data_IF_374131180421
#
_entry.id   IF_374131180421
#
_cell.length_a   1.000
_cell.length_b   1.000
_cell.length_c   1.000
_cell.angle_alpha   90.00
_cell.angle_beta   90.00
_cell.angle_gamma   90.00
#
_symmetry.space_group_name_H-M   'P 1'
#
loop_
_entity.id
_entity.type
_entity.pdbx_description
1 polymer ?
#
# COMPACT_ATOMS: atom_id res chain seq x y z
N UNK A 1 -1.83 2.57 -15.39
CA UNK A 1 -0.89 1.45 -15.37
C UNK A 1 -1.05 0.74 -14.38
N UNK A 2 -1.29 1.27 -12.67
CA UNK A 2 -2.01 0.07 -11.78
C UNK A 2 -3.14 -0.66 -12.10
N UNK A 3 -3.91 -0.20 -12.79
CA UNK A 3 -4.95 -1.26 -13.24
C UNK A 3 -5.06 -2.20 -14.04
N UNK A 4 -3.67 -1.45 -15.03
CA UNK A 4 -3.08 -3.13 -16.17
C UNK A 4 -2.48 -3.95 -14.82
N UNK A 5 -2.06 -3.73 -14.23
CA UNK A 5 -1.50 -5.06 -13.57
C UNK A 5 -1.80 -5.29 -13.02
N UNK A 6 -3.41 -4.69 -12.06
CA UNK A 6 -3.96 -5.60 -11.48
C UNK A 6 -5.46 -6.57 -12.03
N UNK A 7 -5.33 -6.17 -13.50
CA UNK A 7 -6.66 -7.04 -14.82
C UNK A 7 -6.55 -8.44 -14.26
N UNK A 8 -5.32 -9.24 -14.24
CA UNK A 8 -5.24 -10.49 -13.79
C UNK A 8 -5.68 -11.16 -12.39
N UNK A 9 -5.67 -10.04 -11.66
CA UNK A 9 -6.15 -10.44 -10.14
C UNK A 9 -7.87 -11.00 -10.05
N UNK A 10 -7.58 -11.52 -9.15
CA UNK A 10 -9.71 -11.99 -8.37
C UNK A 10 -9.51 -11.05 -7.35
N UNK A 11 -8.75 -10.51 -6.83
CA UNK A 11 -8.78 -10.34 -5.29
C UNK A 11 -8.29 -8.26 -5.03
N UNK A 12 -7.45 -8.09 -5.75
CA UNK A 12 -6.81 -6.40 -5.93
C UNK A 12 -7.31 -6.07 -7.16
N UNK A 13 -7.89 -4.51 -6.52
CA UNK A 13 -8.61 -3.52 -7.09
C UNK A 13 -7.99 -2.14 -7.11
N UNK A 14 -8.05 -1.47 -7.86
CA UNK A 14 -7.35 -0.25 -8.30
C UNK A 14 -8.50 0.77 -7.87
N UNK A 15 -8.53 1.46 -6.77
CA UNK A 15 -9.55 2.73 -6.69
C UNK A 15 -8.77 4.21 -7.09
N UNK A 16 -9.80 5.23 -7.29
CA UNK A 16 -9.05 6.51 -7.80
C UNK A 16 -9.33 7.66 -6.94
N UNK A 17 -10.53 7.12 -6.01
CA UNK A 17 -10.88 8.44 -4.96
C UNK A 17 -9.75 9.47 -4.46
N UNK A 18 -8.86 8.96 -4.10
CA UNK A 18 -7.81 9.45 -3.57
C UNK A 18 -6.30 10.60 -4.34
N UNK A 19 -6.41 9.57 -5.76
CA UNK A 19 -5.92 10.66 -7.02
C UNK A 19 -7.07 11.50 -7.75
N UNK A 20 -8.30 11.68 -7.48
CA UNK A 20 -9.15 12.31 -7.87
C UNK A 20 -9.26 13.73 -7.04
N UNK A 21 -9.15 13.48 -6.35
CA UNK A 21 -9.09 14.79 -5.12
C UNK A 21 -7.73 15.55 -5.29
N UNK A 22 -8.55 16.93 -5.36
CA UNK A 22 -7.52 18.44 -5.68
C UNK A 22 -5.93 18.71 -4.77
N UNK A 23 -6.40 18.40 -3.33
CA UNK A 23 -5.80 18.75 -2.31
C UNK A 23 -4.80 17.19 -1.75
N UNK A 24 -3.56 17.25 -1.20
CA UNK A 24 -3.31 16.21 -0.60
C UNK A 24 -4.34 15.68 0.37
N UNK A 25 -4.27 14.43 0.56
CA UNK A 25 -5.58 13.46 1.76
C UNK A 25 -4.22 12.94 2.25
N UNK A 26 -4.44 13.20 4.02
CA UNK A 26 -3.53 12.19 4.72
C UNK A 26 -4.06 10.96 4.81
N UNK A 27 -2.78 9.94 4.93
CA UNK A 27 -3.67 8.88 5.06
C UNK A 27 -4.49 8.03 5.97
N UNK A 28 -4.52 8.51 7.03
CA UNK A 28 -5.58 8.39 8.22
C UNK A 28 -6.87 8.60 7.37
N UNK A 29 -7.17 9.59 6.80
CA UNK A 29 -8.59 10.05 5.91
C UNK A 29 -8.51 9.39 5.18
N UNK A 30 -7.80 8.57 4.55
CA UNK A 30 -8.37 7.66 3.06
C UNK A 30 -9.00 6.16 3.65
N UNK A 31 -7.87 6.33 4.61
CA UNK A 31 -8.13 4.78 5.28
C UNK A 31 -9.83 4.92 6.06
N UNK A 32 -9.96 6.06 6.16
CA UNK A 32 -11.61 6.25 7.18
C UNK A 32 -12.79 6.33 5.80
N UNK A 33 -12.61 7.15 5.10
CA UNK A 33 -12.94 6.80 3.94
C UNK A 33 -13.88 5.24 2.73
N UNK A 34 -12.41 4.58 3.10
CA UNK A 34 -12.63 3.38 2.98
C UNK A 34 -13.25 2.08 3.76
N UNK A 35 -13.02 2.74 5.20
CA UNK A 35 -13.56 2.21 6.35
C UNK A 35 -14.97 2.29 6.45
N UNK A 36 -14.98 3.63 6.08
CA UNK A 36 -16.63 3.58 6.29
C UNK A 36 -17.86 2.96 4.78
N UNK A 37 -16.83 3.72 3.39
CA UNK A 37 -17.61 2.69 2.11
C UNK A 37 -17.55 1.55 2.31
N UNK A 38 -16.82 0.70 2.98
CA UNK A 38 -16.68 -0.68 2.99
C UNK A 38 -17.88 -1.46 3.81
N UNK A 39 -17.85 -0.40 5.12
CA UNK A 39 -18.54 -0.96 6.42
C UNK A 39 -20.44 -0.17 6.12
N UNK A 40 -20.61 0.05 5.13
CA UNK A 40 -22.00 1.00 4.72
C UNK A 40 -22.64 -0.09 3.92
N UNK A 41 -21.92 -1.35 3.09
CA UNK A 41 -22.38 -2.28 2.15
C UNK A 41 -22.17 -3.35 2.74
N UNK A 42 -21.74 -3.63 3.97
CA UNK A 42 -21.45 -4.86 5.12
C UNK A 42 -22.95 -5.38 5.33
N UNK A 43 -23.26 -6.62 4.76
CA UNK A 43 -24.29 -7.41 4.69
C UNK A 43 -24.21 -8.41 6.43
N UNK A 44 -25.43 -8.61 7.10
CA UNK A 44 -25.75 -9.44 8.14
C UNK A 44 -24.72 -10.93 7.79
N UNK A 45 -24.01 -11.08 8.82
CA UNK A 45 -23.22 -13.02 8.71
C UNK A 45 -24.76 -13.51 9.03
N UNK A 46 -24.09 -15.11 7.69
CA UNK A 46 -25.38 -15.64 7.56
C UNK A 46 -25.64 -16.76 8.99
N UNK A 47 -24.82 -16.58 9.52
CA UNK A 47 -25.00 -17.45 10.98
C UNK A 47 -25.10 -16.62 12.27
N UNK A 48 -25.06 -15.46 12.59
CA UNK A 48 -25.19 -14.82 13.66
C UNK A 48 -26.54 -13.53 13.86
N UNK A 49 -26.87 -13.20 12.79
CA UNK A 49 -27.93 -12.35 12.41
C UNK A 49 -27.27 -10.60 13.24
N UNK A 50 -25.77 -10.85 13.37
CA UNK A 50 -24.84 -9.64 13.94
C UNK A 50 -24.75 -8.95 12.01
N UNK A 51 -24.17 -7.55 12.40
CA UNK A 51 -23.82 -7.35 11.74
C UNK A 51 -21.80 -7.09 11.68
N UNK A 52 -21.41 -8.15 11.27
CA UNK A 52 -20.21 -8.18 10.82
C UNK A 52 -18.83 -7.23 10.63
N UNK A 53 -18.71 -5.85 11.29
CA UNK A 53 -17.70 -4.67 10.05
C UNK A 53 -16.54 -5.60 10.14
N UNK A 54 -16.19 -5.18 8.80
CA UNK A 54 -14.75 -5.22 7.87
C UNK A 54 -13.99 -4.39 8.92
N UNK A 55 -12.62 -5.14 8.94
CA UNK A 55 -11.68 -4.09 9.05
C UNK A 55 -10.91 -3.71 8.19
N UNK A 56 -10.55 -2.59 7.92
CA UNK A 56 -9.61 -1.75 6.87
C UNK A 56 -7.94 -1.33 7.74
N UNK A 57 -6.92 -2.01 6.38
CA UNK A 57 -6.01 -2.06 7.02
C UNK A 57 -4.87 -1.44 6.13
N UNK A 58 -3.70 -0.96 6.47
CA UNK A 58 -2.76 -0.14 5.68
C UNK A 58 -1.83 -1.55 5.19
N UNK A 59 -1.46 -1.60 4.36
CA UNK A 59 -0.73 -2.21 3.57
C UNK A 59 0.55 -1.28 2.97
N UNK A 60 1.74 -1.13 3.62
CA UNK A 60 3.27 -0.50 3.26
C UNK A 60 4.39 -1.60 3.86
N UNK A 61 5.58 -1.31 3.03
CA UNK A 61 6.62 -1.35 3.67
C UNK A 61 7.00 -0.72 4.55
N UNK A 62 8.10 -1.47 5.15
CA UNK A 62 8.77 -0.97 6.46
C UNK A 62 9.28 0.50 6.62
N UNK A 63 10.16 0.76 5.31
CA UNK A 63 10.35 2.37 4.93
C UNK A 63 9.26 3.25 5.56
N UNK A 64 7.78 2.93 5.10
CA UNK A 64 7.07 3.69 5.07
C UNK A 64 6.20 3.80 6.22
N UNK A 65 6.17 2.63 6.92
CA UNK A 65 5.56 2.53 8.25
C UNK A 65 6.43 3.43 9.13
N UNK A 66 7.48 3.17 8.97
CA UNK A 66 8.93 3.89 9.80
C UNK A 66 8.64 5.75 9.91
N UNK A 67 8.43 6.00 8.47
CA UNK A 67 8.18 7.33 8.24
C UNK A 67 6.73 7.68 8.79
N UNK A 68 5.66 6.96 8.52
CA UNK A 68 4.02 7.16 9.46
C UNK A 68 4.28 7.79 11.23
N UNK A 69 4.99 7.24 11.31
CA UNK A 69 5.03 6.73 12.85
C UNK A 69 6.32 7.99 13.35
N UNK A 70 6.48 8.69 12.97
CA UNK A 70 7.70 9.53 13.15
C UNK A 70 6.34 10.87 13.53
N UNK A 71 7.29 11.45 14.52
CA UNK A 71 6.54 12.72 15.26
C UNK A 71 6.34 13.93 14.18
N UNK A 72 6.95 13.68 13.40
CA UNK A 72 7.23 14.79 12.48
C UNK A 72 6.15 14.86 11.41
N UNK A 73 5.62 13.68 11.00
CA UNK A 73 4.26 13.96 10.30
C UNK A 73 2.59 13.68 10.85
N UNK A 74 2.30 14.20 12.56
CA UNK A 74 1.34 13.44 13.22
C UNK A 74 -0.15 14.04 12.44
N UNK A 75 -0.74 14.43 11.44
CA UNK A 75 -1.63 13.95 10.87
C UNK A 75 -1.51 13.08 9.44
N UNK A 76 -0.59 11.87 10.06
CA UNK A 76 -0.04 10.93 8.57
C UNK A 76 -0.81 9.61 9.18
N UNK A 77 -0.54 9.71 10.54
CA UNK A 77 -0.52 8.48 11.27
C UNK A 77 -1.98 7.75 11.44
N UNK A 78 -2.10 6.65 10.87
CA UNK A 78 -3.24 6.03 10.74
C UNK A 78 -3.91 5.99 12.31
N UNK A 79 -5.52 6.01 12.14
CA UNK A 79 -6.14 5.64 13.37
C UNK A 79 -5.38 4.44 14.07
N UNK A 80 -5.33 4.58 15.61
CA UNK A 80 -4.67 3.33 16.37
C UNK A 80 -5.61 1.96 16.21
N UNK A 81 -6.99 2.10 15.72
CA UNK A 81 -8.15 1.21 15.55
C UNK A 81 -7.36 0.11 14.52
N UNK A 82 -7.47 0.70 13.41
CA UNK A 82 -6.99 0.50 11.70
C UNK A 82 -5.72 -0.60 12.03
N UNK A 83 -6.13 -1.86 11.94
CA UNK A 83 -4.65 -3.11 11.69
C UNK A 83 -3.81 -2.15 10.72
N UNK A 84 -2.44 -2.42 10.74
CA UNK A 84 -1.21 -2.17 9.87
C UNK A 84 -0.90 -3.18 9.89
N UNK A 85 -0.22 -3.42 7.91
CA UNK A 85 0.14 -4.60 7.65
C UNK A 85 2.01 -4.79 7.27
N UNK A 86 2.75 -3.80 8.06
CA UNK A 86 4.20 -4.19 7.50
C UNK A 86 4.47 -5.19 6.72
N UNK A 87 4.95 -5.28 5.62
CA UNK A 87 5.85 -5.72 4.76
C UNK A 87 7.55 -5.35 5.25
N UNK A 88 8.26 -6.49 5.04
CA UNK A 88 9.85 -6.37 5.38
C UNK A 88 10.00 -6.38 3.64
N UNK A 89 11.19 -5.02 3.25
CA UNK A 89 12.13 -5.09 2.40
C UNK A 89 13.64 -5.44 3.03
N UNK A 90 14.43 -5.72 2.03
CA UNK A 90 16.03 -6.13 2.54
C UNK A 90 16.27 -4.62 3.06
N UNK A 91 16.86 -5.50 4.33
CA UNK A 91 17.93 -3.53 4.27
C UNK A 91 17.25 -2.78 5.35
N UNK A 92 15.63 -3.18 5.90
CA UNK A 92 15.22 -2.42 6.60
C UNK A 92 14.89 -3.15 7.61
N UNK A 93 15.15 -2.80 8.74
CA UNK A 93 14.65 -3.54 10.58
C UNK A 93 13.17 -3.23 10.77
N UNK A 94 12.27 -3.91 10.50
CA UNK A 94 10.65 -3.49 10.58
C UNK A 94 11.12 -3.49 12.31
N UNK A 95 11.37 -4.59 12.78
CA UNK A 95 11.62 -4.49 14.68
C UNK A 95 11.99 -3.93 15.07
N UNK A 96 13.29 -3.58 14.74
CA UNK A 96 13.77 -1.70 15.39
C UNK A 96 12.64 -0.89 15.48
N UNK A 97 12.22 -0.50 14.19
CA UNK A 97 11.59 0.68 13.98
C UNK A 97 9.64 0.62 14.38
N UNK A 98 9.21 -1.03 14.86
CA UNK A 98 8.30 -1.02 15.78
C UNK A 98 8.51 -1.27 17.20
N UNK A 99 9.69 -1.71 17.20
CA UNK A 99 10.51 -1.18 18.94
C UNK A 99 10.25 -0.08 19.62
N UNK A 100 10.03 1.43 18.47
CA UNK A 100 10.11 2.21 19.08
C UNK A 100 8.41 2.87 19.44
N UNK A 101 7.90 1.75 19.04
CA UNK A 101 6.43 2.33 19.48
C UNK A 101 6.24 1.33 21.05
N UNK A 102 5.37 2.56 21.40
CA UNK A 102 4.30 2.12 22.57
C UNK A 102 3.32 0.97 22.55
N UNK A 103 3.55 0.07 23.24
CA UNK A 103 2.66 -1.21 23.24
C UNK A 103 1.61 -1.61 23.18
N UNK A 104 0.42 -0.44 23.25
CA UNK A 104 -0.26 -0.35 22.03
C UNK A 104 -0.70 -0.34 20.80
N UNK A 105 0.31 0.25 20.01
CA UNK A 105 0.31 0.09 18.98
C UNK A 105 1.01 -1.44 17.99
N UNK A 106 1.79 -1.86 18.80
CA UNK A 106 1.97 -3.41 18.31
C UNK A 106 1.27 -4.78 18.38
N UNK A 107 0.17 -4.42 19.56
CA UNK A 107 -1.46 -5.20 18.85
C UNK A 107 -1.93 -5.42 17.56
N UNK A 108 -1.79 -4.16 16.75
CA UNK A 108 -2.59 -3.86 15.63
C UNK A 108 -1.03 -3.75 14.26
N UNK A 109 -0.08 -4.21 14.76
CA UNK A 109 1.05 -4.02 13.64
C UNK A 109 1.46 -6.05 13.20
N UNK A 110 1.16 -6.28 12.09
CA UNK A 110 1.07 -7.60 11.63
C UNK A 110 2.51 -7.19 10.52
N UNK A 111 3.69 -7.69 11.06
CA UNK A 111 4.55 -8.42 9.86
C UNK A 111 4.77 -9.08 9.64
N UNK A 112 4.86 -8.89 7.95
CA UNK A 112 4.68 -10.50 7.49
C UNK A 112 6.54 -10.12 6.47
N UNK A 113 7.24 -11.55 6.91
CA UNK A 113 8.52 -11.03 6.39
C UNK A 113 8.51 -11.41 4.79
N UNK A 114 9.17 -11.20 4.35
CA UNK A 114 9.22 -11.33 2.77
C UNK A 114 10.80 -12.46 2.59
N UNK A 115 10.41 -13.84 2.40
CA UNK A 115 10.92 -14.65 2.37
C UNK A 115 12.10 -14.86 0.87
N UNK A 116 11.39 -14.46 -0.13
CA UNK A 116 11.84 -13.90 -1.59
C UNK A 116 11.73 -12.52 -1.82
N UNK A 117 13.06 -12.36 -1.85
CA UNK A 117 13.72 -11.38 -2.44
C UNK A 117 13.19 -10.62 -3.25
N UNK A 118 12.13 -9.61 -4.02
CA UNK A 118 11.59 -8.57 -4.88
C UNK A 118 12.46 -7.62 -4.99
N UNK A 119 13.82 -7.12 -5.59
CA UNK A 119 14.78 -5.94 -5.72
C UNK A 119 14.19 -5.06 -6.74
N UNK A 120 12.99 -4.99 -6.95
CA UNK A 120 12.38 -4.47 -7.86
C UNK A 120 11.76 -3.05 -7.42
N UNK A 121 12.17 -1.52 -7.30
CA UNK A 121 11.76 -0.46 -7.48
C UNK A 121 11.49 0.57 -8.07
N UNK A 122 10.27 1.46 -8.37
CA UNK A 122 9.81 2.34 -9.42
C UNK A 122 11.05 3.24 -9.54
N UNK A 123 12.10 3.67 -8.96
CA UNK A 123 13.60 4.35 -9.02
C UNK A 123 14.27 3.59 -10.17
N UNK A 124 14.41 2.53 -10.21
CA UNK A 124 15.17 1.61 -10.41
C UNK A 124 14.64 1.12 -12.19
N UNK A 125 13.19 1.07 -11.96
CA UNK A 125 12.35 0.97 -13.29
C UNK A 125 12.48 2.61 -14.29
N UNK A 126 12.33 3.27 -13.80
CA UNK A 126 12.46 4.84 -14.41
C UNK A 126 13.60 4.93 -14.47
N UNK A 127 14.99 4.49 -13.94
CA UNK A 127 16.37 4.70 -14.61
C UNK A 127 16.70 3.72 -15.50
N UNK A 128 16.27 2.46 -15.78
CA UNK A 128 16.20 1.02 -16.48
C UNK A 128 15.32 2.16 -18.02
N UNK A 129 14.50 2.39 -17.99
CA UNK A 129 13.93 3.30 -18.85
C UNK A 129 14.29 4.89 -19.72
N UNK A 130 14.67 5.01 -18.79
CA UNK A 130 15.04 6.52 -18.53
C UNK A 130 16.70 6.07 -20.06
N UNK A 131 17.16 4.78 -19.82
CA UNK A 131 18.68 4.38 -20.15
C UNK A 131 18.28 3.60 -21.64
N UNK A 132 16.84 3.58 -21.58
CA UNK A 132 15.92 2.46 -23.09
C UNK A 132 16.79 1.20 -22.47
N UNK A 133 16.79 0.72 -21.23
CA UNK A 133 17.36 -0.75 -21.22
C UNK A 133 15.71 -1.49 -20.96
N UNK A 134 15.61 -2.49 -21.34
CA UNK A 134 14.78 -3.37 -20.92
C UNK A 134 14.17 -3.49 -19.33
N UNK A 135 12.95 -3.13 -19.56
CA UNK A 135 12.24 -3.42 -18.30
C UNK A 135 11.31 -4.68 -18.05
N UNK A 136 11.05 -5.12 -19.29
CA UNK A 136 10.42 -6.91 -19.33
C UNK A 136 10.73 -7.61 -18.20
N UNK A 137 9.90 -8.65 -17.73
CA UNK A 137 9.57 -9.35 -16.73
C UNK A 137 10.27 -8.78 -15.54
N UNK A 138 10.35 -7.63 -14.94
CA UNK A 138 10.34 -6.61 -13.72
C UNK A 138 9.00 -5.85 -13.83
N UNK A 139 8.09 -6.22 -14.38
CA UNK A 139 6.95 -5.67 -14.61
C UNK A 139 5.67 -6.40 -15.38
N UNK A 140 4.68 -6.57 -15.28
CA UNK A 140 3.72 -6.72 -16.14
C UNK A 140 3.62 -6.55 -17.32
N UNK A 141 3.80 -7.11 -18.52
CA UNK A 141 3.77 -6.73 -20.15
C UNK A 141 2.73 -5.60 -20.16
N UNK A 142 1.64 -5.47 -19.97
CA UNK A 142 0.66 -4.84 -20.50
C UNK A 142 0.89 -3.21 -19.70
N UNK A 143 1.78 -3.28 -18.26
CA UNK A 143 2.55 -2.09 -17.97
C UNK A 143 3.40 -1.50 -19.41
N UNK A 144 4.30 -2.71 -19.62
CA UNK A 144 5.81 -2.07 -20.55
C UNK A 144 5.22 -1.36 -21.64
N UNK A 145 4.36 -2.31 -22.21
CA UNK A 145 3.80 -1.49 -23.42
C UNK A 145 3.03 -0.02 -22.69
N UNK A 146 2.28 0.20 -22.24
CA UNK A 146 1.95 1.40 -21.93
C UNK A 146 2.61 2.58 -21.85
N UNK A 147 3.84 2.35 -20.73
CA UNK A 147 4.96 2.67 -20.67
C UNK A 147 5.31 3.52 -22.33
N UNK A 148 5.75 2.74 -23.57
CA UNK A 148 6.86 2.54 -24.49
C UNK A 148 5.78 3.54 -25.37
N UNK A 149 4.17 3.19 -25.39
CA UNK A 149 3.32 3.71 -26.19
C UNK A 149 3.35 5.49 -25.51
N UNK A 150 3.49 5.22 -24.43
CA UNK A 150 2.91 6.91 -24.07
C UNK A 150 4.51 7.59 -23.85
N UNK A 151 5.55 6.98 -24.32
CA UNK A 151 7.09 7.28 -23.67
C UNK A 151 7.45 8.08 -22.51
N UNK A 152 6.75 7.55 -21.62
CA UNK A 152 6.87 7.75 -20.29
C UNK A 152 8.04 7.71 -19.37
N UNK A 153 8.79 8.09 -18.80
CA UNK A 153 10.22 7.84 -18.15
C UNK A 153 11.72 8.12 -19.22
N UNK A 154 11.16 8.61 -20.46
CA UNK A 154 12.36 9.13 -21.42
C UNK A 154 13.30 10.15 -20.98
N UNK A 155 12.96 11.66 -19.89
CA UNK A 155 13.92 12.49 -19.59
C UNK A 155 14.65 12.38 -18.50
#
# INVERSE_FOLDING_TARGET
MAKLSAKTSSWIAVDTWESDEREYIPTALVLGHFANKINANSGTSPNTRQKKKCKVGLIAGADLIGALLSPRYPDQKPPDSAPQKPFERTGTDVRTAVAKLGERQHSNIHIVPQLIQNDVSSTKIRLFAKRRMSVRYLIPDAVVEYIEEHNLYRE
#
